data_IF_687283751908
#
_entry.id   IF_687283751908
#
_cell.length_a   1.000
_cell.length_b   1.000
_cell.length_c   1.000
_cell.angle_alpha   90.00
_cell.angle_beta   90.00
_cell.angle_gamma   90.00
#
_symmetry.space_group_name_H-M   'P 1'
#
loop_
_entity.id
_entity.type
_entity.pdbx_description
1 polymer ?
#
# COMPACT_ATOMS: atom_id res chain seq x y z
N UNK A 1 18.72 -13.87 10.06
CA UNK A 1 20.24 -14.38 9.54
C UNK A 1 20.04 -13.25 8.06
N UNK A 2 19.26 -13.92 7.14
CA UNK A 2 18.77 -13.31 6.13
C UNK A 2 18.57 -11.84 6.20
N UNK A 3 17.79 -11.28 6.68
CA UNK A 3 16.85 -10.33 7.17
C UNK A 3 18.10 -9.66 7.84
N UNK A 4 18.85 -10.01 8.66
CA UNK A 4 19.72 -9.08 9.40
C UNK A 4 20.77 -8.79 8.39
N UNK A 5 20.84 -9.83 6.82
CA UNK A 5 21.90 -9.52 6.05
C UNK A 5 23.19 -10.09 6.50
N UNK A 6 23.22 -11.24 7.50
CA UNK A 6 24.21 -11.60 7.94
C UNK A 6 24.72 -12.39 7.11
N UNK A 7 26.01 -12.39 6.28
CA UNK A 7 26.57 -13.42 5.10
C UNK A 7 27.48 -14.00 5.41
N UNK A 8 28.04 -13.67 6.63
CA UNK A 8 29.28 -14.43 7.39
C UNK A 8 28.46 -15.88 7.64
N UNK A 9 27.50 -15.38 8.72
CA UNK A 9 27.05 -16.67 9.29
C UNK A 9 25.89 -17.79 7.86
N UNK A 10 25.63 -16.59 7.01
CA UNK A 10 24.65 -17.46 6.00
C UNK A 10 25.82 -18.54 5.18
N UNK A 11 27.26 -17.97 5.01
CA UNK A 11 28.58 -19.13 4.11
C UNK A 11 28.78 -19.93 5.31
N UNK A 12 28.16 -19.91 6.83
CA UNK A 12 29.28 -20.59 7.85
C UNK A 12 27.39 -21.71 7.75
N UNK A 13 26.26 -21.62 7.09
CA UNK A 13 25.45 -22.55 7.26
C UNK A 13 24.85 -23.45 6.17
N UNK A 14 25.69 -22.82 4.68
CA UNK A 14 25.38 -23.35 3.59
C UNK A 14 26.22 -23.86 2.77
N UNK A 15 27.45 -23.26 3.12
CA UNK A 15 28.41 -23.24 2.42
C UNK A 15 28.19 -22.90 0.52
N UNK A 16 29.10 -23.18 -0.35
CA UNK A 16 29.08 -22.74 -1.65
C UNK A 16 27.87 -22.37 -2.14
N UNK A 17 26.58 -22.75 -1.27
CA UNK A 17 25.09 -22.58 -2.13
C UNK A 17 24.73 -21.08 -1.35
N UNK A 18 25.61 -20.25 -0.74
CA UNK A 18 25.47 -19.30 -0.16
C UNK A 18 25.32 -18.40 -1.05
N UNK A 19 26.23 -18.30 -2.43
CA UNK A 19 27.23 -17.30 -3.51
C UNK A 19 25.48 -16.81 -3.93
N UNK A 20 24.59 -17.61 -4.15
CA UNK A 20 23.28 -17.36 -5.24
C UNK A 20 22.29 -16.90 -4.73
N UNK A 21 22.19 -16.65 -3.32
CA UNK A 21 21.29 -16.49 -1.75
C UNK A 21 22.22 -14.59 -1.62
N UNK A 22 23.23 -14.90 -1.37
CA UNK A 22 24.03 -13.45 -1.15
C UNK A 22 23.66 -12.36 -2.82
N UNK A 23 23.92 -13.24 -3.86
CA UNK A 23 23.48 -12.42 -4.76
C UNK A 23 22.06 -11.83 -4.96
N UNK A 24 21.29 -12.79 -4.30
CA UNK A 24 19.58 -12.27 -4.22
C UNK A 24 19.82 -11.33 -3.35
N UNK A 25 19.76 -11.05 -2.27
CA UNK A 25 19.92 -9.85 -1.46
C UNK A 25 21.15 -9.22 -1.77
N UNK A 26 22.00 -9.13 -2.63
CA UNK A 26 22.27 -7.76 -2.87
C UNK A 26 21.78 -7.37 -4.26
N UNK A 27 20.90 -7.70 -4.57
CA UNK A 27 20.12 -7.20 -5.90
C UNK A 27 20.06 -5.51 -5.75
N UNK A 28 20.30 -4.70 -6.91
CA UNK A 28 20.00 -3.63 -6.56
C UNK A 28 18.39 -3.29 -6.48
N UNK A 29 18.11 -1.92 -5.52
CA UNK A 29 17.00 -1.59 -4.92
C UNK A 29 15.91 -0.82 -6.07
N UNK A 30 16.38 -0.25 -6.92
CA UNK A 30 15.90 0.47 -7.85
C UNK A 30 14.62 -0.60 -8.86
N UNK A 31 13.78 -0.75 -9.04
CA UNK A 31 13.30 -1.92 -10.09
C UNK A 31 13.76 -2.11 -11.62
N UNK A 32 14.06 -1.33 -12.01
CA UNK A 32 14.77 -1.21 -13.66
C UNK A 32 16.26 -2.26 -13.42
N UNK A 33 16.78 -1.66 -12.73
CA UNK A 33 18.27 -2.28 -12.11
C UNK A 33 18.10 -3.96 -11.82
N UNK A 34 17.19 -3.71 -10.79
CA UNK A 34 16.94 -5.08 -9.83
C UNK A 34 16.02 -5.89 -10.63
N UNK A 35 15.57 -5.82 -11.88
CA UNK A 35 14.91 -6.94 -12.55
C UNK A 35 15.83 -7.12 -13.77
N UNK A 36 16.84 -6.60 -13.67
CA UNK A 36 18.03 -6.84 -15.35
C UNK A 36 18.84 -8.11 -14.18
N UNK A 37 19.14 -8.05 -13.11
CA UNK A 37 20.07 -8.66 -12.17
C UNK A 37 19.31 -9.94 -11.91
N UNK A 38 18.19 -9.75 -11.54
CA UNK A 38 17.42 -10.82 -11.07
C UNK A 38 16.91 -11.86 -11.68
N UNK A 39 16.85 -11.58 -13.14
CA UNK A 39 16.77 -12.11 -14.66
C UNK A 39 17.89 -13.11 -14.40
N UNK A 40 19.19 -12.61 -14.62
CA UNK A 40 20.44 -13.51 -14.44
C UNK A 40 20.30 -14.52 -13.36
N UNK A 41 19.67 -13.97 -12.63
CA UNK A 41 19.68 -15.79 -11.85
C UNK A 41 18.42 -17.08 -11.59
N UNK A 42 17.66 -15.96 -12.45
CA UNK A 42 15.98 -17.13 -13.00
C UNK A 42 16.52 -18.23 -13.56
N UNK A 43 17.05 -19.56 -13.44
CA UNK A 43 17.68 -20.32 -14.31
C UNK A 43 16.43 -21.61 -14.40
N UNK A 44 15.80 -21.73 -13.85
CA UNK A 44 14.57 -22.70 -13.45
C UNK A 44 13.49 -22.37 -13.89
N UNK A 45 12.35 -22.77 -14.70
CA UNK A 45 11.36 -22.71 -15.08
C UNK A 45 10.23 -22.06 -13.66
N UNK A 46 10.25 -22.75 -12.12
CA UNK A 46 9.96 -21.87 -11.52
C UNK A 46 10.48 -20.62 -10.80
N UNK A 47 11.16 -20.55 -10.70
CA UNK A 47 12.24 -19.02 -10.85
C UNK A 47 12.00 -18.01 -12.06
N UNK A 48 11.70 -18.61 -13.05
CA UNK A 48 11.37 -17.81 -14.24
C UNK A 48 10.03 -17.53 -14.48
N UNK A 49 9.42 -17.94 -13.57
CA UNK A 49 7.72 -18.07 -13.59
C UNK A 49 7.39 -16.72 -12.14
N UNK A 50 8.21 -16.50 -11.30
CA UNK A 50 7.77 -15.66 -9.95
C UNK A 50 9.02 -14.45 -10.81
N UNK A 51 9.51 -14.20 -11.11
CA UNK A 51 10.16 -13.43 -11.90
C UNK A 51 9.02 -12.72 -13.01
N UNK A 52 8.73 -13.30 -14.03
CA UNK A 52 7.86 -12.68 -14.80
C UNK A 52 5.96 -12.04 -13.92
N UNK A 53 5.70 -12.87 -12.78
CA UNK A 53 4.79 -12.23 -11.91
C UNK A 53 5.14 -11.06 -11.33
N UNK A 54 6.25 -11.14 -10.84
CA UNK A 54 7.01 -9.95 -9.88
C UNK A 54 7.11 -8.44 -11.35
N UNK A 55 7.68 -8.98 -11.86
CA UNK A 55 7.56 -8.01 -13.50
C UNK A 55 6.41 -7.40 -13.70
N UNK A 56 5.63 -8.23 -14.48
CA UNK A 56 4.04 -7.78 -14.62
C UNK A 56 3.61 -6.92 -13.32
N UNK A 57 3.95 -7.57 -12.19
CA UNK A 57 2.82 -6.53 -11.08
C UNK A 57 3.93 -5.15 -11.26
N UNK A 58 5.32 -4.98 -10.80
CA UNK A 58 5.83 -4.12 -10.94
C UNK A 58 5.25 -2.53 -12.20
N UNK A 59 5.38 -3.35 -13.79
CA UNK A 59 4.91 -2.83 -14.51
C UNK A 59 3.24 -2.27 -14.73
N UNK A 60 2.75 -3.14 -14.08
CA UNK A 60 0.62 -2.27 -13.60
C UNK A 60 1.14 -1.25 -12.82
N UNK A 61 1.73 -1.36 -11.56
CA UNK A 61 1.76 0.05 -10.89
C UNK A 61 2.81 1.34 -11.29
N UNK A 62 3.43 0.86 -12.05
CA UNK A 62 4.55 2.21 -12.42
C UNK A 62 3.37 2.27 -13.60
N UNK A 63 2.25 1.64 -14.65
CA UNK A 63 1.69 2.29 -15.46
C UNK A 63 0.38 2.83 -15.53
N UNK A 64 -0.29 2.66 -13.44
CA UNK A 64 -1.14 3.43 -13.50
C UNK A 64 -1.08 4.53 -12.59
N UNK A 65 -0.36 5.74 -13.24
CA UNK A 65 -0.33 7.19 -12.60
C UNK A 65 0.01 6.99 -11.24
N UNK A 66 0.41 5.72 -10.51
CA UNK A 66 1.19 5.87 -9.09
C UNK A 66 2.24 5.83 -9.11
N UNK A 67 3.19 6.79 -8.50
CA UNK A 67 4.38 6.68 -8.60
C UNK A 67 4.77 6.51 -6.68
N UNK A 68 4.66 5.43 -6.72
CA UNK A 68 5.39 4.80 -5.01
C UNK A 68 6.72 5.09 -5.19
N UNK A 69 7.62 5.32 -4.14
CA UNK A 69 9.17 4.94 -4.23
C UNK A 69 9.19 3.35 -4.21
N UNK A 70 9.13 2.67 -5.37
CA UNK A 70 9.33 1.16 -4.80
C UNK A 70 11.04 0.42 -4.77
N UNK A 71 11.14 -0.48 -4.16
CA UNK A 71 12.53 -1.14 -3.80
C UNK A 71 11.95 -2.18 -4.01
N UNK A 72 13.02 -3.06 -4.45
CA UNK A 72 13.15 -4.60 -4.71
C UNK A 72 14.07 -4.82 -2.73
N UNK A 73 13.70 -5.58 -2.13
CA UNK A 73 14.31 -6.28 -1.01
C UNK A 73 14.24 -7.84 -0.86
N UNK A 74 15.12 -8.86 -1.05
CA UNK A 74 14.83 -9.98 -0.86
C UNK A 74 15.24 -10.35 0.52
N UNK A 75 16.13 -9.88 1.20
CA UNK A 75 16.14 -9.84 2.32
C UNK A 75 15.15 -9.82 3.61
N UNK A 76 14.03 -9.87 2.81
CA UNK A 76 12.25 -10.10 3.93
C UNK A 76 11.95 -10.78 4.06
N UNK A 77 12.54 -11.40 5.19
CA UNK A 77 11.62 -12.79 5.50
C UNK A 77 10.43 -12.55 6.42
N UNK A 78 9.58 -13.59 5.76
CA UNK A 78 7.90 -13.75 6.14
C UNK A 78 7.65 -14.80 5.81
N UNK A 79 6.80 -15.11 6.76
CA UNK A 79 6.55 -16.98 7.43
C UNK A 79 5.51 -17.58 6.82
N UNK A 80 6.46 -18.13 5.67
CA UNK A 80 6.34 -18.83 4.33
C UNK A 80 4.96 -19.85 4.67
N UNK A 81 4.00 -20.51 5.76
CA UNK A 81 3.69 -21.14 6.17
C UNK A 81 2.37 -19.95 6.15
N UNK A 82 2.28 -18.52 5.50
CA UNK A 82 1.06 -17.88 5.49
C UNK A 82 1.30 -16.84 4.27
N UNK A 83 2.35 -16.69 3.67
CA UNK A 83 2.82 -16.42 2.25
C UNK A 83 3.06 -17.34 1.30
N UNK A 84 2.63 -17.13 0.50
CA UNK A 84 2.98 -17.99 -0.85
C UNK A 84 3.04 -17.60 -2.26
N UNK A 85 3.77 -16.04 -2.35
CA UNK A 85 3.90 -14.93 -3.61
C UNK A 85 4.13 -13.74 -3.02
N UNK A 86 4.12 -12.55 -3.49
CA UNK A 86 4.42 -11.25 -3.20
C UNK A 86 4.14 -10.96 -2.06
N UNK A 87 5.09 -10.71 -1.21
CA UNK A 87 4.84 -10.11 -0.28
C UNK A 87 5.53 -8.48 -0.05
N UNK A 88 5.10 -7.47 0.48
CA UNK A 88 5.35 -6.35 0.63
C UNK A 88 5.14 -5.48 1.73
N UNK A 89 5.88 -4.77 2.29
CA UNK A 89 5.87 -3.72 3.48
C UNK A 89 6.23 -2.27 2.73
N UNK A 90 5.49 -1.35 3.45
CA UNK A 90 5.65 -0.18 3.30
C UNK A 90 6.10 1.19 4.36
N UNK A 91 6.57 2.24 4.32
CA UNK A 91 7.42 2.86 4.76
C UNK A 91 6.89 4.07 4.53
N UNK A 92 6.82 5.33 5.29
CA UNK A 92 6.50 6.69 5.50
C UNK A 92 7.56 7.37 6.23
N UNK A 93 8.02 8.32 5.37
CA UNK A 93 9.02 9.40 6.15
C UNK A 93 8.80 10.01 7.10
N UNK A 94 9.93 10.15 7.92
CA UNK A 94 9.47 10.23 9.59
C UNK A 94 9.42 9.20 10.93
N UNK A 95 8.34 7.70 9.87
CA UNK A 95 8.73 6.73 10.67
C UNK A 95 10.13 5.75 10.16
N UNK A 96 10.74 5.44 11.18
CA UNK A 96 11.69 4.59 10.61
C UNK A 96 11.16 3.18 10.70
N UNK A 97 9.96 2.86 11.44
CA UNK A 97 9.26 1.83 11.55
C UNK A 97 8.83 1.44 9.54
N UNK A 98 8.08 0.17 9.63
CA UNK A 98 7.00 -0.27 8.41
C UNK A 98 6.13 -0.28 9.07
N UNK A 99 4.99 0.25 8.26
CA UNK A 99 3.62 1.26 8.92
C UNK A 99 2.22 0.09 8.22
N UNK A 100 2.94 -0.30 6.92
CA UNK A 100 2.50 -1.92 6.09
C UNK A 100 3.34 -2.99 6.10
N UNK A 101 2.29 -3.70 6.25
CA UNK A 101 2.52 -5.33 5.92
C UNK A 101 1.81 -6.18 5.03
N UNK A 102 2.39 -6.34 4.00
CA UNK A 102 1.06 -7.12 3.12
C UNK A 102 1.63 -7.88 2.09
N UNK A 103 0.91 -9.24 1.77
CA UNK A 103 1.31 -10.60 0.45
C UNK A 103 0.48 -11.29 0.10
N UNK A 104 0.65 -11.79 -0.44
CA UNK A 104 -0.39 -12.64 -1.16
C UNK A 104 -0.44 -13.97 -0.26
N UNK A 105 -1.78 -14.85 0.05
CA UNK A 105 -1.81 -15.59 1.07
C UNK A 105 -2.67 -17.04 0.69
N UNK A 106 -2.82 -17.40 -0.37
CA UNK A 106 -3.36 -18.49 -0.92
C UNK A 106 -3.37 -19.88 -0.02
N UNK A 107 -2.65 -20.25 0.70
CA UNK A 107 -2.51 -21.41 1.69
C UNK A 107 -3.80 -21.21 2.74
N UNK A 108 -3.76 -19.59 3.04
CA UNK A 108 -5.06 -19.61 4.68
C UNK A 108 -6.46 -19.83 3.87
N UNK A 109 -6.70 -19.24 2.47
CA UNK A 109 -7.66 -19.64 2.31
C UNK A 109 -8.20 -20.91 1.90
N UNK A 110 -6.77 -21.80 0.99
CA UNK A 110 -6.68 -23.34 0.97
C UNK A 110 -7.38 -23.80 2.18
N UNK A 111 -7.06 -23.41 3.45
CA UNK A 111 -7.63 -24.01 4.83
C UNK A 111 -8.78 -24.00 5.58
N UNK A 112 -9.31 -22.63 5.37
CA UNK A 112 -10.59 -22.57 5.17
C UNK A 112 -11.68 -23.31 4.36
N UNK A 113 -11.27 -24.18 3.23
CA UNK A 113 -12.19 -25.00 2.38
C UNK A 113 -12.10 -23.61 0.86
N UNK A 114 -11.62 -22.88 0.66
CA UNK A 114 -11.59 -21.75 -0.43
C UNK A 114 -10.41 -22.02 -1.49
N UNK A 115 -11.38 -22.18 -2.32
CA UNK A 115 -10.05 -22.42 -3.69
C UNK A 115 -9.68 -20.79 -3.99
N UNK A 116 -10.00 -19.95 -3.60
CA UNK A 116 -9.29 -18.62 -4.38
C UNK A 116 -7.98 -18.35 -3.78
N UNK A 117 -7.64 -17.17 -4.83
CA UNK A 117 -6.44 -16.42 -4.48
C UNK A 117 -6.60 -15.27 -3.54
N UNK A 118 -5.62 -14.91 -2.70
CA UNK A 118 -6.12 -13.36 -1.89
C UNK A 118 -4.67 -12.82 -1.73
N UNK A 119 -4.67 -11.30 -2.23
CA UNK A 119 -3.86 -10.78 -1.39
C UNK A 119 -4.57 -9.86 -0.27
N UNK A 120 -3.82 -9.08 0.09
CA UNK A 120 -4.09 -8.28 1.30
C UNK A 120 -2.91 -7.59 2.43
N UNK A 121 -3.47 -6.49 3.07
CA UNK A 121 -2.59 -5.91 3.80
C UNK A 121 -2.74 -5.50 5.58
N UNK A 122 -2.48 -5.33 6.44
CA UNK A 122 -2.19 -4.36 7.22
C UNK A 122 -1.71 -3.27 7.51
N UNK A 123 -1.86 -1.84 8.12
CA UNK A 123 -1.56 -0.93 8.18
C UNK A 123 -1.20 -0.59 10.12
N UNK A 124 -0.53 -0.96 10.37
CA UNK A 124 -0.24 0.09 11.87
C UNK A 124 -0.58 1.28 12.04
N UNK A 125 -1.96 1.54 12.35
CA UNK A 125 -2.57 3.06 12.61
C UNK A 125 -2.10 3.42 13.92
N UNK A 126 -1.65 2.92 15.09
CA UNK A 126 -0.63 3.82 16.07
C UNK A 126 0.47 4.23 15.35
N UNK A 127 1.12 3.86 14.55
CA UNK A 127 2.46 4.47 13.77
C UNK A 127 1.98 5.82 13.40
N UNK A 128 0.88 5.63 12.70
CA UNK A 128 0.52 6.79 11.77
C UNK A 128 0.38 8.31 12.60
N UNK A 129 -0.38 7.78 14.00
CA UNK A 129 -0.78 9.10 14.44
C UNK A 129 0.46 9.83 14.77
N UNK A 130 2.14 8.91 15.20
CA UNK A 130 2.98 9.86 15.23
C UNK A 130 3.45 10.97 14.44
N UNK A 131 2.87 11.13 13.33
CA UNK A 131 3.29 12.01 11.96
C UNK A 131 2.26 12.56 12.07
N UNK A 132 0.44 12.38 12.27
CA UNK A 132 -0.49 13.22 11.95
C UNK A 132 -0.34 14.02 13.25
N UNK A 133 -0.56 15.62 12.73
CA UNK A 133 -1.03 16.10 13.54
C UNK A 133 -1.74 16.48 14.32
N UNK A 134 -2.23 15.86 15.47
CA UNK A 134 -3.46 15.45 16.09
C UNK A 134 -3.73 16.78 16.77
N UNK A 135 -3.95 17.81 16.30
CA UNK A 135 -4.19 19.42 16.75
C UNK A 135 -4.77 19.96 15.97
N UNK A 136 -5.50 19.35 15.23
CA UNK A 136 -6.75 19.80 14.38
C UNK A 136 -7.77 20.32 15.38
N UNK A 137 -8.97 21.68 15.58
CA UNK A 137 -9.58 21.77 16.61
C UNK A 137 -10.97 21.37 16.09
N UNK A 138 -11.14 20.47 14.61
CA UNK A 138 -11.88 20.10 14.21
C UNK A 138 -11.66 18.42 13.34
N UNK A 139 -12.94 18.11 13.64
CA UNK A 139 -12.86 16.51 13.00
C UNK A 139 -12.65 16.50 11.53
N UNK A 140 -13.39 17.89 10.83
CA UNK A 140 -13.43 18.34 9.71
C UNK A 140 -12.67 19.71 8.98
N UNK A 141 -12.74 19.85 7.67
CA UNK A 141 -12.44 20.93 7.36
C UNK A 141 -14.02 21.97 6.97
N UNK A 142 -14.78 20.88 6.03
CA UNK A 142 -15.84 21.02 5.53
C UNK A 142 -16.64 19.92 6.09
N UNK A 143 -17.68 20.55 6.77
CA UNK A 143 -19.37 19.31 6.80
C UNK A 143 -20.07 19.69 5.73
N UNK A 144 -20.46 18.91 4.43
CA UNK A 144 -20.84 19.16 3.21
C UNK A 144 -22.49 17.88 3.92
N UNK A 145 -23.25 18.88 3.83
CA UNK A 145 -25.00 18.81 4.36
C UNK A 145 -26.11 18.23 3.30
N UNK A 146 -26.14 16.64 2.70
CA UNK A 146 -27.46 16.91 2.10
C UNK A 146 -28.65 16.23 2.33
N UNK A 147 -29.37 16.34 1.64
CA UNK A 147 -30.86 15.92 1.96
C UNK A 147 -30.62 14.50 1.03
N UNK A 148 -32.04 13.59 1.75
CA UNK A 148 -31.80 12.29 1.45
C UNK A 148 -32.60 12.27 -0.17
N UNK A 149 -33.05 12.98 -0.60
CA UNK A 149 -33.56 13.26 -2.03
C UNK A 149 -32.46 13.47 -3.01
N UNK A 150 -31.45 13.65 -2.76
CA UNK A 150 -30.28 14.61 -3.35
C UNK A 150 -29.39 13.49 -4.01
N UNK A 151 -28.88 13.73 -5.24
CA UNK A 151 -28.37 12.32 -6.20
C UNK A 151 -27.24 12.47 -5.22
N UNK A 152 -26.94 11.32 -4.87
CA UNK A 152 -25.03 10.56 -4.17
C UNK A 152 -24.22 10.39 -4.89
N UNK A 153 -24.24 10.77 -6.32
CA UNK A 153 -23.07 10.79 -6.78
C UNK A 153 -22.97 12.27 -7.35
N UNK A 154 -23.77 13.21 -7.60
CA UNK A 154 -23.26 14.67 -7.85
C UNK A 154 -22.71 15.24 -6.39
N UNK A 155 -23.44 15.22 -5.02
CA UNK A 155 -22.96 15.27 -3.56
C UNK A 155 -21.68 14.59 -3.35
N UNK A 156 -21.28 13.14 -4.11
CA UNK A 156 -19.97 12.78 -4.15
C UNK A 156 -18.82 13.42 -4.98
N UNK A 157 -18.89 14.09 -6.14
CA UNK A 157 -18.45 14.84 -7.19
C UNK A 157 -18.14 16.05 -6.36
N UNK A 158 -18.83 16.46 -5.55
CA UNK A 158 -18.76 17.84 -5.23
C UNK A 158 -18.18 17.56 -3.95
N UNK A 159 -17.82 16.88 -2.83
CA UNK A 159 -17.22 16.58 -2.19
C UNK A 159 -15.49 16.37 -2.19
N UNK A 160 -15.61 15.72 -3.82
CA UNK A 160 -14.43 15.11 -4.21
C UNK A 160 -13.17 16.98 -4.90
N UNK A 161 -14.48 18.23 -5.20
CA UNK A 161 -14.20 18.93 -5.47
C UNK A 161 -13.39 19.47 -4.66
N UNK A 162 -14.22 19.71 -3.39
CA UNK A 162 -14.10 20.64 -2.04
C UNK A 162 -12.73 19.93 -1.31
N UNK A 163 -12.36 18.64 -1.78
CA UNK A 163 -11.11 17.83 -1.09
C UNK A 163 -10.07 18.12 -1.86
N UNK A 164 -9.87 18.41 -3.22
CA UNK A 164 -9.03 18.74 -4.11
C UNK A 164 -7.91 19.83 -3.56
N UNK A 165 -8.51 20.84 -2.58
CA UNK A 165 -7.31 21.80 -1.81
C UNK A 165 -6.81 21.04 -0.74
N UNK A 166 -6.47 19.45 -0.53
CA UNK A 166 -6.12 19.00 0.50
C UNK A 166 -7.38 18.98 2.14
N UNK A 167 -8.38 19.28 1.51
CA UNK A 167 -9.80 20.08 2.90
C UNK A 167 -9.88 18.46 3.16
N UNK A 168 -10.26 18.53 4.43
CA UNK A 168 -11.15 17.11 5.05
C UNK A 168 -12.79 17.79 5.24
N UNK A 169 -13.23 16.92 3.67
CA UNK A 169 -14.42 16.86 3.93
C UNK A 169 -15.33 15.77 4.50
N UNK A 170 -16.22 15.90 5.67
CA UNK A 170 -17.61 15.00 6.42
C UNK A 170 -18.91 15.17 5.21
N UNK A 171 -19.41 14.47 4.66
CA UNK A 171 -20.38 14.01 4.18
C UNK A 171 -21.50 13.47 5.07
N UNK A 172 -22.59 13.97 4.99
CA UNK A 172 -23.58 13.38 5.83
C UNK A 172 -25.13 14.27 5.65
N UNK A 173 -26.08 13.25 5.81
CA UNK A 173 -27.18 13.78 5.96
C UNK A 173 -27.84 15.01 7.18
N UNK A 174 -26.83 14.86 8.46
CA UNK A 174 -27.29 15.54 9.58
C UNK A 174 -25.79 15.87 10.01
N UNK A 175 -26.12 17.29 10.68
CA UNK A 175 -24.97 17.89 11.31
C UNK A 175 -24.50 17.10 12.56
N UNK A 176 -24.00 16.30 13.13
CA UNK A 176 -23.18 15.78 14.57
C UNK A 176 -23.03 16.49 15.59
N UNK A 177 -23.63 16.95 17.12
CA UNK A 177 -23.85 17.52 17.53
C UNK A 177 -22.37 16.92 18.44
N UNK A 178 -21.42 16.19 18.24
CA UNK A 178 -20.52 15.80 19.07
C UNK A 178 -19.34 16.09 18.12
N UNK A 179 -19.01 16.53 16.97
CA UNK A 179 -18.21 16.66 15.76
C UNK A 179 -17.92 18.34 15.66
N UNK A 180 -16.49 19.12 15.43
CA UNK A 180 -16.45 20.19 15.60
C UNK A 180 -16.22 20.14 13.96
N UNK A 181 -16.70 21.33 13.09
CA UNK A 181 -16.48 21.24 11.80
C UNK A 181 -16.22 23.11 11.57
N UNK A 182 -14.90 23.65 10.59
CA UNK A 182 -14.89 24.76 10.48
C UNK A 182 -15.51 25.47 9.61
N UNK A 183 -16.67 24.77 8.66
CA UNK A 183 -17.44 24.94 8.11
C UNK A 183 -18.38 24.09 7.56
N UNK A 184 -19.74 24.68 7.54
CA UNK A 184 -20.97 23.73 6.77
C UNK A 184 -21.75 24.18 5.78
N UNK A 185 -21.62 23.41 4.95
CA UNK A 185 -22.24 23.50 3.29
C UNK A 185 -23.52 22.57 3.56
N UNK A 186 -24.35 23.44 3.16
CA UNK A 186 -25.55 23.01 2.33
C UNK A 186 -25.41 22.51 1.22
N UNK A 187 -25.79 20.97 0.58
CA UNK A 187 -25.14 20.74 -0.99
C UNK A 187 -26.60 21.21 -1.71
N UNK A 188 -26.24 22.41 -2.27
CA UNK A 188 -27.63 22.78 -3.34
C UNK A 188 -27.49 22.20 -5.07
N UNK A 189 -28.00 21.26 -5.39
CA UNK A 189 -27.84 20.53 -6.54
C UNK A 189 -27.42 21.58 -8.04
N UNK A 190 -28.00 23.05 -7.80
CA UNK A 190 -27.99 23.98 -8.82
C UNK A 190 -26.34 24.43 -8.73
N UNK A 191 -25.65 24.39 -8.06
CA UNK A 191 -24.04 25.05 -8.28
C UNK A 191 -23.24 24.13 -8.73
N UNK A 192 -23.47 22.85 -9.58
CA UNK A 192 -22.39 22.58 -10.34
C UNK A 192 -22.32 22.19 -11.50
N UNK A 193 -23.03 23.57 -11.95
CA UNK A 193 -22.52 23.78 -13.22
C UNK A 193 -22.65 25.60 -13.78
N UNK A 194 -21.80 26.15 -12.69
CA UNK A 194 -21.60 27.87 -13.50
C UNK A 194 -19.77 27.72 -12.69
N UNK A 195 -18.88 27.34 -13.10
CA UNK A 195 -17.79 28.09 -13.90
C UNK A 195 -17.24 27.43 -15.21
N UNK A 196 -17.52 28.44 -16.72
CA UNK A 196 -17.31 27.95 -17.80
C UNK A 196 -15.69 28.79 -17.62
#
# INVERSE_FOLDING_TARGET
RIGAKNIHEIRGLIGDKADRLIALMNINPKPDKGLAELEKLCNTPSLKAAYKELKDIITVISGAGFQPEIHLDFSVVQDLSYYNGIVFQGFIEGIPEKILTGGRYDPLLKRIGKSKQAIGFGIDVDLLERIMDSRSEFDADIALIYKPQDDVGEVMRYAEKLSHDGKRVAVSTKISSKAKYRTIIAFSGSEAGNEG
#
